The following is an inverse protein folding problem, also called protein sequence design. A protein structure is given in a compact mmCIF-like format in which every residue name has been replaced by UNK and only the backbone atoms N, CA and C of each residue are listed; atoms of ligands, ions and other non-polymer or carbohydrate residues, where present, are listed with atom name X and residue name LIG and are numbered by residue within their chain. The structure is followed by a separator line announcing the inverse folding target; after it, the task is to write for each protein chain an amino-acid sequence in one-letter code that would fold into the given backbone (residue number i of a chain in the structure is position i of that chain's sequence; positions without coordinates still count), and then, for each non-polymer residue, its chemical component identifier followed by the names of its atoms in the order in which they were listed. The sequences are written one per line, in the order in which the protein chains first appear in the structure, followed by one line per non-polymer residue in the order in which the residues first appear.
data_IF_542926009273
#
_entry.id   IF_542926009273
#
_cell.length_a   1.000
_cell.length_b   1.000
_cell.length_c   1.000
_cell.angle_alpha   90.00
_cell.angle_beta   90.00
_cell.angle_gamma   90.00
#
_symmetry.space_group_name_H-M   'P 1'
#
loop_
_entity.id
_entity.type
_entity.pdbx_description
1 polymer ?
#
# COMPACT_ATOMS: atom_id res chain seq x y z
N UNK A 1 1.28 9.08 11.90
CA UNK A 1 2.31 9.31 11.58
C UNK A 1 2.83 8.07 10.79
N UNK A 2 3.23 7.07 11.34
CA UNK A 2 4.13 6.28 10.70
C UNK A 2 3.38 5.57 9.71
N UNK A 3 2.07 5.53 9.57
CA UNK A 3 1.53 4.42 8.50
C UNK A 3 1.29 5.06 7.01
N UNK A 4 1.18 6.78 7.21
CA UNK A 4 1.16 7.32 6.21
C UNK A 4 2.55 7.61 5.17
N UNK A 5 3.61 7.73 6.54
CA UNK A 5 4.97 7.31 5.68
C UNK A 5 5.23 6.36 5.29
N UNK A 6 4.77 4.87 5.59
CA UNK A 6 4.84 3.68 4.72
C UNK A 6 3.98 3.69 3.56
N UNK A 7 2.61 4.08 3.35
CA UNK A 7 1.82 4.16 2.43
C UNK A 7 2.42 5.20 1.08
N UNK A 8 3.23 6.30 1.83
CA UNK A 8 4.07 6.88 0.78
C UNK A 8 5.30 6.35 0.31
N UNK A 9 5.44 5.80 0.72
CA UNK A 9 6.99 5.17 0.71
C UNK A 9 7.05 3.74 -0.45
N UNK A 10 5.89 3.23 -0.23
CA UNK A 10 5.57 2.00 -1.01
C UNK A 10 4.57 2.52 -2.26
N UNK A 11 3.80 3.71 -2.41
CA UNK A 11 3.17 4.10 -3.67
C UNK A 11 4.36 4.85 -4.19
N UNK A 12 5.13 5.35 -3.85
CA UNK A 12 6.80 6.38 -4.66
C UNK A 12 7.45 4.85 -5.09
N UNK A 13 7.67 3.89 -4.46
CA UNK A 13 8.14 2.60 -5.12
C UNK A 13 7.42 2.00 -6.46
N UNK A 14 6.14 1.92 -5.90
CA UNK A 14 5.14 1.57 -7.03
C UNK A 14 5.57 2.29 -8.64
N UNK A 15 5.34 3.49 -8.30
CA UNK A 15 5.19 4.43 -9.22
C UNK A 15 6.50 4.64 -10.15
N UNK A 16 7.82 4.09 -9.38
CA UNK A 16 8.96 4.09 -9.98
C UNK A 16 9.44 2.73 -10.86
N UNK A 17 8.20 1.94 -10.19
CA UNK A 17 8.29 0.46 -10.86
C UNK A 17 7.47 0.41 -12.06
N UNK A 18 6.25 1.18 -12.13
CA UNK A 18 5.40 1.31 -13.62
C UNK A 18 6.14 1.74 -14.62
N UNK A 19 7.49 3.01 -14.38
CA UNK A 19 8.10 2.91 -15.11
C UNK A 19 8.92 2.46 -15.77
N UNK A 20 9.90 1.52 -14.94
CA UNK A 20 10.56 0.69 -15.10
C UNK A 20 9.57 -0.87 -15.87
N UNK A 21 8.75 -1.12 -15.44
CA UNK A 21 7.49 -1.89 -16.36
C UNK A 21 7.46 -1.60 -18.05
N UNK A 22 7.01 -0.15 -18.11
CA UNK A 22 6.76 0.48 -19.56
C UNK A 22 8.28 -0.27 -19.95
N UNK A 23 9.77 -0.12 -19.91
CA UNK A 23 10.84 -0.09 -20.48
C UNK A 23 11.41 -1.81 -20.71
N UNK A 24 11.44 -2.82 -19.48
CA UNK A 24 11.87 -3.82 -19.69
C UNK A 24 10.48 -4.97 -19.79
N UNK A 25 9.23 -4.59 -19.36
CA UNK A 25 8.32 -5.41 -19.39
C UNK A 25 7.89 -5.74 -18.44
N UNK A 26 6.44 -6.38 -17.66
CA UNK A 26 5.88 -7.22 -16.29
C UNK A 26 5.97 -8.08 -16.30
N UNK A 27 7.27 -9.01 -17.13
CA UNK A 27 7.41 -10.13 -16.73
C UNK A 27 8.82 -10.64 -16.37
N UNK A 28 9.44 -9.26 -16.12
CA UNK A 28 10.72 -8.80 -15.72
C UNK A 28 11.09 -8.68 -13.71
N UNK A 29 9.76 -8.41 -13.71
CA UNK A 29 9.51 -7.75 -12.11
C UNK A 29 9.77 -8.96 -11.32
N UNK A 30 10.14 -9.00 -9.84
CA UNK A 30 10.33 -9.83 -8.92
C UNK A 30 8.45 -9.55 -8.14
N UNK A 31 8.41 -11.08 -7.74
CA UNK A 31 7.30 -10.75 -7.15
C UNK A 31 6.90 -10.25 -5.79
N UNK A 32 8.41 -9.16 -5.19
CA UNK A 32 8.09 -8.33 -4.51
C UNK A 32 7.46 -7.01 -5.55
N UNK A 33 8.14 -6.68 -6.11
CA UNK A 33 7.93 -5.47 -7.11
C UNK A 33 6.46 -5.42 -7.64
N UNK A 34 6.17 -6.76 -8.29
CA UNK A 34 4.72 -7.43 -8.47
C UNK A 34 4.10 -6.68 -7.77
N UNK A 35 3.89 -7.32 -6.61
CA UNK A 35 3.28 -6.95 -5.37
C UNK A 35 3.12 -4.86 -5.12
N UNK A 36 4.26 -4.50 -5.05
CA UNK A 36 4.19 -2.59 -4.98
C UNK A 36 3.34 -2.61 -6.19
N UNK A 37 3.90 -2.76 -7.27
CA UNK A 37 2.95 -2.01 -8.49
C UNK A 37 1.49 -2.53 -8.22
N UNK A 38 0.91 -3.49 -7.96
CA UNK A 38 -0.27 -3.91 -7.17
C UNK A 38 -0.92 -3.10 -6.32
N UNK A 39 -0.10 -2.83 -5.72
CA UNK A 39 -0.49 -1.90 -4.24
C UNK A 39 -0.76 -0.30 -4.68
N UNK A 40 0.48 0.31 -5.66
CA UNK A 40 0.07 0.98 -6.53
C UNK A 40 -1.24 1.50 -7.04
N UNK A 41 -1.75 0.73 -8.17
CA UNK A 41 -3.00 0.69 -8.26
C UNK A 41 -4.20 0.97 -7.74
N UNK A 42 -4.35 0.22 -6.34
CA UNK A 42 -5.24 -0.05 -5.74
C UNK A 42 -5.55 0.92 -4.86
N UNK A 43 -4.12 1.51 -4.21
CA UNK A 43 -4.00 2.68 -3.60
C UNK A 43 -4.54 3.77 -4.37
N UNK A 44 -4.52 4.14 -5.51
CA UNK A 44 -5.15 4.79 -6.42
C UNK A 44 -6.57 4.41 -6.65
N UNK A 45 -6.88 3.19 -6.77
CA UNK A 45 -8.75 3.19 -6.91
C UNK A 45 -9.18 2.98 -5.82
N UNK A 46 -8.72 2.57 -4.33
CA UNK A 46 -9.19 2.65 -2.67
C UNK A 46 -9.52 4.14 -2.34
N UNK A 47 -8.29 4.30 -2.34
CA UNK A 47 -8.11 6.01 -1.38
C UNK A 47 -8.32 7.20 -2.27
N UNK A 48 -7.41 7.41 -3.45
CA UNK A 48 -7.40 8.37 -4.53
C UNK A 48 -8.60 8.56 -4.91
N UNK A 49 -9.80 7.73 -5.62
CA UNK A 49 -10.66 7.61 -5.91
C UNK A 49 -11.95 7.65 -5.39
N UNK A 50 -12.66 8.93 -4.64
CA UNK A 50 -13.26 8.64 -3.97
C UNK A 50 -14.68 9.60 -4.68
N UNK A 51 -15.48 9.36 -4.38
CA UNK A 51 -16.59 9.22 -5.25
C UNK A 51 -17.27 10.80 -4.69
N UNK A 52 -18.10 11.65 -5.80
CA UNK A 52 -18.58 13.02 -5.01
C UNK A 52 -19.44 12.86 -3.76
N UNK A 53 -20.16 12.26 -3.42
CA UNK A 53 -21.03 11.55 -2.37
C UNK A 53 -20.78 10.59 -1.15
N UNK A 54 -18.93 10.68 -0.99
CA UNK A 54 -18.30 9.54 -0.71
C UNK A 54 -17.40 10.52 0.71
N UNK A 55 -18.37 10.67 1.99
CA UNK A 55 -18.03 11.99 2.84
C UNK A 55 -17.47 10.53 4.17
N UNK A 56 -15.79 10.61 3.42
CA UNK A 56 -15.08 9.31 4.53
C UNK A 56 -14.53 10.38 5.64
N UNK A 57 -14.45 9.61 7.09
CA UNK A 57 -13.68 9.86 8.16
C UNK A 57 -12.53 10.14 7.93
N UNK A 58 -11.46 10.59 8.59
CA UNK A 58 -9.94 9.72 8.60
C UNK A 58 -9.98 8.40 9.59
N UNK A 59 -10.68 8.41 10.10
CA UNK A 59 -10.66 6.79 10.78
C UNK A 59 -10.82 6.03 9.50
N UNK A 60 -12.02 5.53 9.23
CA UNK A 60 -12.27 5.08 8.10
C UNK A 60 -11.56 5.10 6.67
N UNK A 61 -10.84 5.87 6.64
CA UNK A 61 -9.47 6.14 5.51
C UNK A 61 -8.56 5.18 5.98
N UNK A 62 -8.08 5.74 7.36
CA UNK A 62 -7.34 4.84 7.99
C UNK A 62 -7.28 3.66 7.81
N UNK A 63 -8.59 2.58 8.31
CA UNK A 63 -8.92 1.34 8.00
C UNK A 63 -8.30 1.14 6.58
N UNK A 64 -8.95 2.03 5.34
CA UNK A 64 -8.96 1.27 4.33
C UNK A 64 -7.33 1.37 3.70
N UNK A 65 -6.17 2.16 4.77
CA UNK A 65 -4.95 2.21 4.12
C UNK A 65 -4.32 0.79 4.59
N UNK A 66 -4.97 0.49 6.32
CA UNK A 66 -4.37 -0.84 6.88
C UNK A 66 -4.81 -2.18 6.17
N UNK A 67 -6.29 -1.98 5.23
CA UNK A 67 -6.58 -3.41 4.44
C UNK A 67 -5.46 -3.30 3.17
N UNK A 68 -5.14 -2.26 2.93
CA UNK A 68 -4.43 -2.04 1.46
C UNK A 68 -2.94 -2.91 1.74
N UNK A 69 -2.43 -2.41 3.00
CA UNK A 69 -1.08 -3.16 3.42
C UNK A 69 -0.97 -3.98 3.90
N UNK A 70 -2.34 -4.66 4.28
CA UNK A 70 -2.19 -6.57 4.62
C UNK A 70 -1.64 -7.45 3.48
N UNK A 71 -2.27 -6.85 2.24
CA UNK A 71 -1.68 -7.80 1.02
C UNK A 71 -0.07 -7.60 0.80
N UNK A 72 0.33 -6.24 1.12
CA UNK A 72 2.03 -6.36 1.14
C UNK A 72 2.65 -7.50 2.69
N UNK A 73 3.52 -8.07 2.31
CA UNK A 73 4.06 -9.19 3.26
C UNK A 73 4.84 -8.56 4.65
N UNK A 74 4.80 -8.49 5.66
CA UNK A 74 5.31 -7.34 7.21
C UNK A 74 6.76 -7.35 7.17
N UNK A 75 7.30 -8.09 5.98
CA UNK A 75 9.30 -7.88 6.00
C UNK A 75 9.31 -6.77 5.41
N UNK A 76 8.09 -6.31 4.32
CA UNK A 76 8.67 -5.32 3.26
C UNK A 76 7.56 -3.95 4.42
N UNK A 77 7.33 -3.65 5.80
CA UNK A 77 6.94 -2.68 6.20
C UNK A 77 7.96 -1.96 6.75
N UNK A 78 8.92 -1.37 6.49
CA UNK A 78 9.94 -0.86 7.28
C UNK A 78 9.98 0.43 7.97
N UNK A 79 8.76 1.07 7.90
CA UNK A 79 8.59 2.38 8.32
C UNK A 79 7.46 2.48 9.28
N UNK A 80 6.95 0.86 9.90
CA UNK A 80 5.48 1.15 10.71
C UNK A 80 6.80 0.36 11.65
N UNK A 81 6.40 0.63 13.62
CA UNK A 81 6.95 0.45 14.54
C UNK A 81 6.44 -0.91 14.15
N UNK A 82 7.29 -1.78 15.33
CA UNK A 82 6.72 -3.32 15.28
C UNK A 82 5.10 -3.03 16.56
N UNK A 83 5.42 -2.04 17.44
CA UNK A 83 4.13 -2.20 18.04
C UNK A 83 2.35 -1.96 17.39
N UNK A 84 2.54 -0.90 16.24
CA UNK A 84 1.73 -0.78 15.52
C UNK A 84 1.28 -2.22 14.25
N UNK A 85 2.46 -2.96 14.42
CA UNK A 85 2.31 -3.64 13.21
C UNK A 85 1.78 -5.26 14.16
N UNK A 86 2.06 -5.56 14.89
CA UNK A 86 1.49 -6.36 15.82
C UNK A 86 -0.09 -6.42 16.53
N UNK A 87 -0.47 -5.05 16.51
CA UNK A 87 -2.02 -3.98 16.73
C UNK A 87 -2.70 -4.63 15.48
N UNK A 88 -2.57 -4.14 14.59
CA UNK A 88 -3.47 -4.28 13.09
C UNK A 88 -3.19 -5.23 12.19
N UNK A 89 -1.90 -5.97 12.19
CA UNK A 89 -2.02 -7.33 11.33
C UNK A 89 -1.93 -8.42 12.15
N UNK A 90 -1.96 -8.69 13.41
CA UNK A 90 -2.03 -10.09 14.17
C UNK A 90 -3.37 -9.95 14.89
N UNK A 91 -4.64 -9.37 14.12
CA UNK A 91 -5.63 -9.27 14.90
C UNK A 91 -6.93 -10.39 14.47
N UNK A 92 -6.05 -10.95 13.21
CA UNK A 92 -7.32 -11.63 12.20
C UNK A 92 -6.62 -13.30 11.92
N UNK A 93 -6.10 -14.16 12.76
CA UNK A 93 -5.99 -15.87 12.62
C UNK A 93 -7.55 -15.94 13.31
#
# INVERSE_FOLDING_TARGET
KNVSDQMYANYAQGVDLRGLVAIVGEEALSDRDTKLLKFAAAFEDVIVRQAKKDDRSIAQSLDLCWQLLRDIPQNMLTRISPKLKEKYYEKEK
#
